data_IF_669192685441
#
_entry.id   IF_669192685441
#
_cell.length_a   1.000
_cell.length_b   1.000
_cell.length_c   1.000
_cell.angle_alpha   90.00
_cell.angle_beta   90.00
_cell.angle_gamma   90.00
#
_symmetry.space_group_name_H-M   'P 1'
#
loop_
_entity.id
_entity.type
_entity.pdbx_description
1 polymer ?
#
# COMPACT_ATOMS: atom_id res chain seq x y z
N UNK A 1 2.06 -22.55 0.79
CA UNK A 1 1.46 -21.07 0.91
C UNK A 1 1.27 -19.88 0.07
N UNK A 2 0.70 -20.31 -1.07
CA UNK A 2 0.71 -19.16 -2.17
C UNK A 2 0.30 -17.57 -1.72
N UNK A 3 1.01 -16.52 -1.60
CA UNK A 3 0.60 -15.64 -0.94
C UNK A 3 -0.55 -14.84 -2.15
N UNK A 4 -1.35 -15.76 -2.57
CA UNK A 4 -2.70 -15.01 -3.22
C UNK A 4 -3.81 -13.81 -2.44
N UNK A 5 -3.92 -13.80 -1.51
CA UNK A 5 -4.44 -12.82 -0.35
C UNK A 5 -3.39 -11.87 0.41
N UNK A 6 -2.47 -11.01 -0.24
CA UNK A 6 -1.53 -10.22 0.30
C UNK A 6 -1.68 -8.90 0.02
N UNK A 7 -2.94 -8.20 -0.37
CA UNK A 7 -3.05 -7.31 -1.44
C UNK A 7 -2.96 -5.88 -0.20
N UNK A 8 -3.13 -6.44 1.22
CA UNK A 8 -3.40 -5.03 2.58
C UNK A 8 -1.51 -5.17 2.48
N UNK A 9 -0.75 -5.85 2.84
CA UNK A 9 0.55 -6.14 2.97
C UNK A 9 1.46 -5.70 1.46
N UNK A 10 0.72 -6.10 0.22
CA UNK A 10 1.20 -5.36 -0.96
C UNK A 10 1.18 -3.53 -0.98
N UNK A 11 -0.31 -3.27 -0.69
CA UNK A 11 -0.46 -1.99 -0.21
C UNK A 11 -0.15 -1.40 0.21
N UNK A 12 0.66 -2.14 1.96
CA UNK A 12 1.56 -1.50 2.80
C UNK A 12 3.27 -1.25 2.10
N UNK A 13 3.72 -2.41 1.40
CA UNK A 13 4.29 -2.21 0.59
C UNK A 13 4.66 -0.67 -0.58
N UNK A 14 3.52 -0.85 -1.29
CA UNK A 14 3.52 0.47 -2.21
C UNK A 14 3.47 2.03 -1.51
N UNK A 15 2.89 1.86 -0.37
CA UNK A 15 2.98 2.85 0.29
C UNK A 15 4.49 3.33 0.99
N UNK A 16 4.55 2.71 1.43
CA UNK A 16 6.82 2.62 1.94
C UNK A 16 7.40 3.45 0.76
N UNK A 17 7.11 2.83 -0.52
CA UNK A 17 7.48 2.80 -1.60
C UNK A 17 7.56 4.96 -2.04
N UNK A 18 6.49 5.33 -1.79
CA UNK A 18 5.83 6.13 -2.43
C UNK A 18 5.17 7.49 -1.66
N UNK A 19 5.44 6.93 -0.48
CA UNK A 19 5.05 7.99 0.72
C UNK A 19 6.07 9.63 0.60
N UNK A 20 5.69 10.50 1.42
CA UNK A 20 4.05 10.55 1.42
C UNK A 20 2.85 10.67 0.19
N UNK A 21 1.82 9.74 0.13
CA UNK A 21 1.28 10.31 -0.88
C UNK A 21 0.11 11.10 -0.45
N UNK A 22 -0.35 12.20 -1.34
CA UNK A 22 -0.97 13.68 -1.50
C UNK A 22 -2.37 13.29 -1.57
N UNK A 23 -3.49 12.51 -0.37
CA UNK A 23 -4.65 12.49 -0.70
C UNK A 23 -4.88 11.17 -1.37
N UNK A 24 -6.22 10.89 -0.91
CA UNK A 24 -6.88 9.52 -1.19
C UNK A 24 -7.11 9.21 -3.00
N UNK A 25 -7.26 10.21 -3.38
CA UNK A 25 -7.90 9.57 -5.07
C UNK A 25 -6.03 10.07 -5.91
N UNK A 26 -5.33 10.19 -5.33
CA UNK A 26 -3.91 9.99 -5.54
C UNK A 26 -3.47 8.90 -5.63
N UNK A 27 -3.28 7.96 -4.47
CA UNK A 27 -3.27 6.63 -4.20
C UNK A 27 -4.41 5.61 -5.08
N UNK A 28 -5.26 5.98 -5.07
CA UNK A 28 -6.24 5.31 -5.87
C UNK A 28 -5.54 4.94 -7.64
N UNK A 29 -5.33 6.27 -7.93
CA UNK A 29 -4.45 6.37 -9.37
C UNK A 29 -2.96 6.11 -9.06
N UNK A 30 -2.32 5.94 -8.56
CA UNK A 30 -1.61 5.35 -8.33
C UNK A 30 -1.51 3.82 -8.72
N UNK A 31 -2.36 3.31 -7.58
CA UNK A 31 -2.43 1.62 -7.80
C UNK A 31 -2.96 1.05 -9.17
N UNK A 32 -4.32 2.36 -9.46
CA UNK A 32 -4.58 1.69 -10.82
C UNK A 32 -3.29 2.04 -11.85
N UNK A 33 -2.55 2.89 -12.11
CA UNK A 33 -1.33 2.87 -12.71
C UNK A 33 -0.78 1.95 -12.87
N UNK A 34 -0.40 1.14 -11.18
CA UNK A 34 0.58 -0.22 -11.74
C UNK A 34 0.26 -1.32 -11.97
N UNK A 35 -1.35 -1.57 -11.61
CA UNK A 35 -1.61 -2.93 -11.98
C UNK A 35 -1.70 -2.80 -13.53
N UNK A 36 -2.18 -1.23 -14.35
CA UNK A 36 -2.03 -1.13 -15.93
C UNK A 36 -0.63 -1.74 -16.05
N UNK A 37 0.56 -1.48 -15.52
CA UNK A 37 1.68 -1.72 -15.68
C UNK A 37 1.92 -2.97 -15.32
N UNK A 38 1.44 -3.99 -14.99
CA UNK A 38 1.47 -5.32 -14.72
C UNK A 38 1.43 -5.57 -13.35
N UNK A 39 1.25 -4.87 -12.23
CA UNK A 39 1.12 -5.04 -10.93
C UNK A 39 0.30 -6.09 -10.69
N UNK A 40 0.26 -7.11 -10.12
CA UNK A 40 -0.75 -8.14 -9.97
C UNK A 40 -1.81 -8.00 -8.60
N UNK A 41 -2.54 -7.34 -8.49
CA UNK A 41 -3.53 -6.57 -7.88
C UNK A 41 -4.70 -7.28 -8.55
N UNK A 42 -6.21 -7.30 -7.53
CA UNK A 42 -7.21 -7.65 -7.63
C UNK A 42 -8.16 -6.91 -7.48
N UNK A 43 -7.73 -5.61 -7.00
CA UNK A 43 -8.33 -4.19 -6.84
C UNK A 43 -9.62 -4.13 -8.06
N UNK A 44 -10.81 -3.87 -7.78
CA UNK A 44 -11.75 -3.50 -8.95
C UNK A 44 -12.13 -2.00 -8.89
N UNK A 45 -11.54 -1.17 -10.55
CA UNK A 45 -11.83 -0.11 -10.52
C UNK A 45 -12.93 0.06 -11.29
N UNK A 46 -13.45 1.03 -10.60
CA UNK A 46 -14.57 2.40 -11.44
C UNK A 46 -14.33 3.73 -11.59
N UNK A 47 -14.05 3.64 -13.00
CA UNK A 47 -13.69 4.99 -13.68
C UNK A 47 -14.95 6.31 -13.59
N UNK A 48 -14.15 7.20 -12.65
CA UNK A 48 -15.47 8.47 -12.31
C UNK A 48 -14.99 9.78 -13.34
N UNK A 49 -15.33 10.80 -13.29
CA UNK A 49 -14.72 12.07 -13.79
C UNK A 49 -13.71 12.73 -13.38
N UNK A 50 -12.91 12.38 -11.90
CA UNK A 50 -12.70 12.53 -10.76
C UNK A 50 -10.91 11.31 -10.96
N UNK A 51 -11.30 10.35 -11.69
CA UNK A 51 -10.50 9.20 -12.01
C UNK A 51 -10.74 7.86 -11.56
N UNK A 52 -10.01 6.77 -11.15
CA UNK A 52 -10.51 5.37 -10.72
C UNK A 52 -10.63 5.63 -9.18
N UNK A 53 -11.77 4.89 -9.23
CA UNK A 53 -12.36 4.14 -7.44
C UNK A 53 -11.69 2.96 -7.65
N UNK A 54 -11.55 2.53 -6.51
CA UNK A 54 -11.93 0.71 -6.00
C UNK A 54 -12.00 1.08 -4.42
N UNK A 55 -13.36 0.53 -4.17
CA UNK A 55 -13.89 0.33 -3.28
C UNK A 55 -13.14 -0.40 -1.68
N UNK A 56 -12.55 -1.52 -2.44
CA UNK A 56 -11.72 -2.90 -1.67
C UNK A 56 -10.21 -2.02 -1.47
N UNK A 57 -10.02 -1.37 -2.53
CA UNK A 57 -8.48 -0.82 -1.94
C UNK A 57 -8.76 0.16 -0.82
N UNK A 58 -10.04 0.87 -0.54
CA UNK A 58 -9.76 1.70 0.44
C UNK A 58 -10.62 0.55 1.60
N UNK A 59 -11.22 -0.57 1.70
CA UNK A 59 -11.21 -1.53 2.95
C UNK A 59 -10.03 -2.09 3.63
N UNK A 60 -8.70 -2.06 2.38
CA UNK A 60 -7.39 -2.34 3.03
C UNK A 60 -6.68 -1.32 3.34
N UNK A 61 -6.76 -0.21 2.90
CA UNK A 61 -6.17 1.22 3.33
C UNK A 61 -6.76 0.91 4.84
N UNK A 62 -8.25 0.97 5.18
CA UNK A 62 -8.75 1.40 6.25
C UNK A 62 -8.11 0.29 7.74
N UNK A 63 -7.80 -1.06 6.93
CA UNK A 63 -7.57 -2.08 7.76
C UNK A 63 -6.04 -1.39 7.80
N UNK A 64 -5.16 -1.39 7.48
CA UNK A 64 -3.91 -1.24 7.74
C UNK A 64 -3.92 0.00 8.58
N UNK A 65 -4.94 0.93 8.78
CA UNK A 65 -4.83 2.54 9.65
C UNK A 65 -5.15 1.73 10.84
N UNK A 66 -6.28 0.83 10.95
CA UNK A 66 -6.78 0.00 12.15
C UNK A 66 -5.71 -0.57 13.01
N UNK A 67 -4.30 -1.31 11.94
CA UNK A 67 -3.45 -2.06 12.36
C UNK A 67 -2.26 -1.33 13.13
N UNK A 68 -2.86 0.28 12.64
CA UNK A 68 -1.54 1.24 13.18
C UNK A 68 -0.48 0.98 12.30
N UNK A 69 -0.42 0.58 10.90
CA UNK A 69 0.44 0.66 10.05
C UNK A 69 0.62 1.50 8.97
N UNK A 70 -0.31 2.42 9.02
CA UNK A 70 -0.66 3.34 8.30
C UNK A 70 -1.26 4.43 8.75
N UNK A 71 -0.78 5.65 8.76
CA UNK A 71 -1.39 7.28 9.27
C UNK A 71 -2.20 7.80 8.40
N UNK A 72 -2.87 8.86 8.12
CA UNK A 72 -3.33 9.89 7.78
C UNK A 72 -3.17 11.16 8.44
N UNK A 73 -2.87 11.68 7.67
CA UNK A 73 -2.48 13.57 8.64
C UNK A 73 -2.57 14.35 7.42
N UNK A 74 -3.46 15.12 8.37
CA UNK A 74 -3.74 16.63 7.46
C UNK A 74 -2.32 17.79 7.68
N UNK A 75 -1.86 18.34 6.50
CA UNK A 75 -0.48 19.03 6.22
C UNK A 75 -0.94 20.20 5.08
N UNK A 76 -1.23 21.68 5.97
CA UNK A 76 -1.63 22.63 5.16
C UNK A 76 -2.73 22.77 3.94
N UNK A 77 -4.23 21.47 4.75
CA UNK A 77 -5.16 21.37 3.93
C UNK A 77 -4.67 20.11 2.96
N UNK A 78 -3.89 19.68 3.00
CA UNK A 78 -3.86 18.18 1.98
C UNK A 78 -3.74 17.19 3.28
N UNK A 79 -4.13 15.96 2.64
CA UNK A 79 -4.53 14.68 3.17
C UNK A 79 -2.75 14.35 2.97
N UNK A 80 -2.04 13.54 3.65
CA UNK A 80 -0.97 12.87 3.72
C UNK A 80 -0.96 11.45 4.20
N UNK A 81 -0.99 10.43 3.10
CA UNK A 81 -0.77 8.74 3.65
C UNK A 81 0.70 8.41 3.94
N UNK A 82 0.91 8.46 4.90
CA UNK A 82 2.24 7.31 5.16
C UNK A 82 2.18 6.27 6.38
N UNK A 83 3.54 5.70 6.51
CA UNK A 83 3.66 4.54 7.22
C UNK A 83 3.25 5.31 8.68
N UNK A 84 3.55 4.81 9.08
CA UNK A 84 2.87 4.88 11.12
C UNK A 84 4.84 4.19 11.03
N UNK A 85 5.31 4.24 12.80
CA UNK A 85 6.79 3.87 13.14
C UNK A 85 6.80 2.80 13.20
N UNK A 86 5.36 1.94 13.43
CA UNK A 86 5.19 0.63 13.34
C UNK A 86 5.37 -0.29 12.05
N UNK A 87 4.28 0.23 11.14
CA UNK A 87 4.28 0.25 9.52
C UNK A 87 5.32 0.19 9.39
N UNK A 88 6.94 1.28 9.38
CA UNK A 88 7.70 0.89 9.19
C UNK A 88 8.67 -0.19 9.53
N UNK A 89 8.98 -0.36 11.17
CA UNK A 89 9.56 -1.56 11.34
C UNK A 89 9.02 -3.36 11.01
N UNK A 90 7.55 -2.80 10.88
CA UNK A 90 7.43 -4.24 10.01
C UNK A 90 7.65 -4.73 8.56
N UNK A 91 7.89 -3.18 7.96
CA UNK A 91 8.24 -3.41 6.42
C UNK A 91 9.63 -3.86 6.09
N UNK A 92 10.68 -3.31 7.02
CA UNK A 92 11.97 -3.58 7.57
C UNK A 92 11.98 -4.99 7.99
N UNK A 93 11.83 -5.22 8.92
CA UNK A 93 11.21 -6.81 8.82
C UNK A 93 11.09 -7.52 7.83
N UNK A 94 9.69 -7.38 7.14
CA UNK A 94 9.44 -8.12 5.85
C UNK A 94 10.65 -8.44 4.90
N UNK A 95 11.43 -7.23 4.98
CA UNK A 95 12.85 -7.19 4.00
C UNK A 95 14.11 -8.03 4.21
N UNK A 96 14.05 -8.15 5.37
CA UNK A 96 15.06 -9.05 6.23
C UNK A 96 14.72 -10.08 6.38
N UNK A 97 13.50 -10.54 6.30
CA UNK A 97 12.97 -12.25 6.46
C UNK A 97 13.43 -12.52 4.68
N UNK A 98 13.43 -11.64 3.94
CA UNK A 98 13.77 -12.10 2.43
C UNK A 98 15.22 -12.26 2.35
N UNK A 99 16.03 -11.91 2.93
CA UNK A 99 17.42 -11.48 2.52
C UNK A 99 17.92 -12.98 3.82
N UNK A 100 17.42 -13.63 4.64
CA UNK A 100 17.60 -14.57 5.45
C UNK A 100 17.56 -15.80 4.50
N UNK A 101 16.67 -16.13 3.93
CA UNK A 101 15.98 -17.45 2.84
C UNK A 101 17.05 -17.17 1.84
N UNK A 102 17.77 -16.32 1.36
CA UNK A 102 18.91 -16.19 0.38
C UNK A 102 20.65 -16.99 1.02
N UNK A 103 20.15 -16.78 2.19
CA UNK A 103 21.61 -16.64 2.83
C UNK A 103 21.97 -18.32 2.85
N UNK A 104 20.66 -19.59 3.06
CA UNK A 104 20.84 -20.52 3.47
C UNK A 104 21.61 -21.86 2.59
N UNK A 105 21.33 -20.95 0.89
CA UNK A 105 22.36 -22.04 -0.19
C UNK A 105 23.20 -21.38 -0.64
N UNK A 106 24.32 -21.24 0.43
CA UNK A 106 25.89 -20.63 -0.17
C UNK A 106 26.62 -21.73 0.95
#
# INVERSE_FOLDING_TARGET
MELKYLEPLMLLKIISKYEPIKGIATLHRLIHSLINKGLKLRYTFINYSFGPYSKDLDEDLQLLIKCGLVVIENDNGNTLIKLSSKGVKIIKSLLNIKSRDLSIES
#
